data_IF_911297151275
#
_entry.id   IF_911297151275
#
_cell.length_a   1.000
_cell.length_b   1.000
_cell.length_c   1.000
_cell.angle_alpha   90.00
_cell.angle_beta   90.00
_cell.angle_gamma   90.00
#
_symmetry.space_group_name_H-M   'P 1'
#
loop_
_entity.id
_entity.type
_entity.pdbx_description
1 polymer ?
#
# COMPACT_ATOMS: atom_id res chain seq x y z
N UNK A 1 54.45 29.42 39.75
CA UNK A 1 54.64 28.11 38.12
C UNK A 1 53.10 27.39 38.67
N UNK A 2 52.51 28.20 37.60
CA UNK A 2 51.26 27.04 37.04
C UNK A 2 51.46 26.07 36.25
N UNK A 3 51.40 24.67 36.75
CA UNK A 3 51.15 23.70 36.12
C UNK A 3 49.83 23.61 35.41
N UNK A 4 49.39 24.21 33.93
CA UNK A 4 48.19 24.14 33.33
C UNK A 4 47.82 22.21 33.24
N UNK A 5 46.91 22.00 33.63
CA UNK A 5 46.45 19.67 33.13
C UNK A 5 45.93 20.29 31.73
N UNK A 6 46.03 20.07 31.04
CA UNK A 6 45.43 19.41 29.48
C UNK A 6 44.49 18.70 29.93
N UNK A 7 43.19 18.68 29.95
CA UNK A 7 42.07 17.17 29.93
C UNK A 7 41.76 17.10 28.27
N UNK A 8 42.14 16.13 27.56
CA UNK A 8 42.21 15.95 26.26
C UNK A 8 41.09 14.88 26.48
N UNK A 9 39.87 15.59 26.39
CA UNK A 9 38.35 14.59 26.23
C UNK A 9 38.54 14.15 25.12
N UNK A 10 38.61 13.12 24.95
CA UNK A 10 38.86 12.35 23.75
C UNK A 10 37.30 11.85 23.42
N UNK A 11 36.40 12.41 23.01
CA UNK A 11 35.21 11.99 22.45
C UNK A 11 35.11 11.16 21.15
N UNK A 12 34.96 10.00 21.84
CA UNK A 12 34.79 8.53 20.85
C UNK A 12 33.27 8.61 19.98
N UNK A 13 33.44 9.49 19.43
CA UNK A 13 32.07 9.48 18.32
C UNK A 13 32.05 8.11 18.08
N UNK A 14 31.52 7.28 18.29
CA UNK A 14 30.39 6.27 18.47
C UNK A 14 29.32 6.28 16.91
N UNK A 15 29.99 6.43 15.59
CA UNK A 15 28.97 6.05 14.69
C UNK A 15 27.76 5.34 14.92
N UNK A 16 26.71 5.46 15.72
CA UNK A 16 25.66 4.77 15.51
C UNK A 16 24.92 5.32 14.32
N UNK A 17 25.32 4.09 12.99
CA UNK A 17 24.22 3.62 11.99
C UNK A 17 23.19 4.12 12.58
N UNK A 18 22.62 5.12 12.47
CA UNK A 18 21.34 4.90 13.18
C UNK A 18 20.05 4.70 11.94
N UNK A 19 20.69 4.06 10.93
CA UNK A 19 19.54 3.23 9.73
C UNK A 19 19.85 1.70 9.95
N UNK A 20 20.39 1.20 10.92
CA UNK A 20 19.87 -0.35 11.09
C UNK A 20 18.67 -0.77 12.08
N UNK A 21 17.94 -1.11 11.85
CA UNK A 21 17.00 -2.06 12.82
C UNK A 21 17.37 -3.28 13.01
N UNK A 22 17.57 -3.61 14.50
CA UNK A 22 17.99 -4.77 14.89
C UNK A 22 16.31 -5.88 14.99
N UNK A 23 16.64 -6.57 14.13
CA UNK A 23 15.06 -7.51 13.72
C UNK A 23 15.79 -8.74 14.19
N UNK A 24 14.89 -10.04 14.66
CA UNK A 24 14.78 -11.28 14.44
C UNK A 24 13.98 -12.05 13.41
N UNK A 25 14.89 -13.18 12.32
CA UNK A 25 13.76 -13.72 11.71
C UNK A 25 13.41 -15.06 12.94
N UNK A 26 12.23 -15.16 12.64
CA UNK A 26 11.94 -15.94 13.83
C UNK A 26 10.60 -17.27 12.73
N UNK A 27 10.99 -17.98 13.35
CA UNK A 27 9.99 -19.21 13.00
C UNK A 27 9.75 -20.06 14.28
N UNK A 28 8.01 -20.36 13.93
CA UNK A 28 7.46 -20.68 15.30
C UNK A 28 7.56 -22.59 15.12
N UNK A 29 6.75 -23.24 15.47
CA UNK A 29 6.53 -24.07 15.91
C UNK A 29 6.15 -25.45 15.02
N UNK A 30 4.45 -24.40 14.72
CA UNK A 30 3.99 -24.82 13.57
C UNK A 30 4.64 -24.63 11.89
N UNK A 31 5.76 -23.61 11.66
CA UNK A 31 6.70 -23.67 10.66
C UNK A 31 6.27 -22.60 10.07
N UNK A 32 5.83 -20.91 10.96
CA UNK A 32 5.43 -19.79 10.65
C UNK A 32 6.63 -18.98 10.39
N UNK A 33 6.93 -18.78 9.35
CA UNK A 33 8.23 -17.45 9.54
C UNK A 33 7.10 -16.53 9.82
N UNK A 34 8.28 -15.54 10.32
CA UNK A 34 7.92 -14.20 10.54
C UNK A 34 9.09 -12.94 11.07
N UNK A 35 8.82 -11.86 10.96
CA UNK A 35 10.04 -10.68 11.30
C UNK A 35 9.87 -10.15 12.44
N UNK A 36 10.49 -9.72 13.89
CA UNK A 36 10.29 -8.97 14.96
C UNK A 36 11.77 -8.42 15.44
N UNK A 37 10.35 -7.22 16.26
CA UNK A 37 11.59 -6.41 16.50
C UNK A 37 10.76 -6.16 18.03
N UNK A 38 11.69 -6.50 19.67
CA UNK A 38 11.79 -6.17 20.38
C UNK A 38 11.50 -4.37 20.49
N UNK A 39 10.75 -4.29 21.34
CA UNK A 39 10.40 -3.03 21.18
C UNK A 39 9.57 -2.23 23.03
N UNK A 40 10.17 -2.74 23.86
CA UNK A 40 9.46 -2.06 25.26
C UNK A 40 9.15 -0.56 25.46
N UNK A 41 9.03 0.36 24.72
CA UNK A 41 9.11 1.76 25.04
C UNK A 41 7.55 1.98 25.24
N UNK A 42 6.89 1.22 24.65
CA UNK A 42 5.53 1.14 24.89
C UNK A 42 4.80 0.11 25.19
N UNK A 43 3.49 -0.39 26.32
CA UNK A 43 3.24 -1.28 26.60
C UNK A 43 1.92 -1.90 25.42
N UNK A 44 2.36 -1.80 24.29
CA UNK A 44 2.02 -2.30 22.75
C UNK A 44 2.68 -3.34 22.39
N UNK A 45 1.61 -4.23 21.97
CA UNK A 45 2.21 -5.55 20.96
C UNK A 45 1.74 -4.92 19.42
N UNK A 46 2.17 -4.89 18.48
CA UNK A 46 1.74 -4.39 17.04
C UNK A 46 2.27 -5.39 16.16
N UNK A 47 0.99 -6.04 15.05
CA UNK A 47 1.31 -7.18 14.20
C UNK A 47 0.86 -6.47 12.75
N UNK A 48 1.52 -6.43 11.46
CA UNK A 48 0.82 -6.23 10.29
C UNK A 48 1.39 -7.62 9.91
N UNK A 49 0.30 -8.23 9.19
CA UNK A 49 0.06 -9.19 8.13
C UNK A 49 -0.46 -9.38 6.69
N UNK A 50 -0.27 -9.74 6.00
CA UNK A 50 -0.59 -10.35 4.57
C UNK A 50 -1.01 -11.29 4.27
N UNK A 51 -1.71 -11.76 3.52
CA UNK A 51 -2.14 -13.18 2.58
C UNK A 51 -2.03 -12.85 1.02
N UNK A 52 -1.17 -13.33 -0.14
CA UNK A 52 -0.82 -13.21 -1.05
C UNK A 52 -2.26 -13.63 -1.82
N UNK A 53 -2.34 -12.64 -3.04
CA UNK A 53 -3.77 -13.22 -3.71
C UNK A 53 -4.80 -12.47 -2.85
N UNK A 54 -5.27 -11.25 -3.94
CA UNK A 54 -6.31 -10.26 -3.06
C UNK A 54 -7.50 -10.57 -4.45
N UNK A 55 -8.33 -9.43 -4.13
CA UNK A 55 -9.49 -9.61 -4.98
C UNK A 55 -9.34 -9.42 -6.69
N UNK A 56 -8.11 -9.14 -7.33
CA UNK A 56 -7.93 -9.14 -8.46
C UNK A 56 -7.92 -11.25 -9.18
N UNK A 57 -8.15 -11.92 -8.00
CA UNK A 57 -8.51 -13.72 -7.87
C UNK A 57 -9.60 -13.83 -7.87
N UNK A 58 -10.78 -13.23 -7.52
CA UNK A 58 -12.09 -13.23 -7.56
C UNK A 58 -12.71 -13.79 -8.93
N UNK A 59 -13.64 -15.11 -9.03
CA UNK A 59 -14.32 -15.97 -10.06
C UNK A 59 -14.35 -14.69 -11.02
N UNK A 60 -14.92 -14.84 -11.93
CA UNK A 60 -15.19 -14.24 -13.01
C UNK A 60 -16.70 -14.05 -12.88
N UNK A 61 -17.29 -12.89 -12.82
CA UNK A 61 -18.74 -12.35 -12.66
C UNK A 61 -19.14 -12.63 -11.32
N UNK A 62 -18.20 -12.88 -10.07
CA UNK A 62 -18.29 -12.39 -8.54
C UNK A 62 -17.23 -11.99 -7.82
N UNK A 63 -17.19 -10.95 -9.06
CA UNK A 63 -15.66 -9.35 -8.62
C UNK A 63 -16.30 -9.18 -7.08
N UNK A 64 -15.49 -8.65 -6.28
CA UNK A 64 -16.12 -8.32 -4.56
C UNK A 64 -16.12 -9.30 -3.85
N UNK A 65 -15.84 -10.73 -3.61
CA UNK A 65 -16.21 -11.68 -3.15
C UNK A 65 -14.63 -11.94 -1.89
N UNK A 66 -13.79 -11.69 -2.43
CA UNK A 66 -12.84 -11.48 -1.44
C UNK A 66 -13.12 -10.71 -0.23
N UNK A 67 -13.40 -9.01 -0.54
CA UNK A 67 -13.75 -7.79 0.01
C UNK A 67 -15.39 -8.34 0.64
N UNK A 68 -16.21 -8.94 0.19
CA UNK A 68 -17.00 -9.12 1.45
C UNK A 68 -17.33 -10.35 2.55
N UNK A 69 -15.59 -11.05 1.77
CA UNK A 69 -15.57 -12.11 3.18
C UNK A 69 -14.82 -11.69 3.76
N UNK A 70 -13.61 -10.41 3.60
CA UNK A 70 -12.90 -9.80 4.38
C UNK A 70 -13.80 -8.96 5.33
N UNK A 71 -14.72 -8.55 4.96
CA UNK A 71 -15.73 -7.43 5.86
C UNK A 71 -16.77 -8.33 6.37
N UNK A 72 -16.93 -9.79 6.76
CA UNK A 72 -17.57 -10.32 7.09
C UNK A 72 -16.77 -11.29 8.41
N UNK A 73 -15.44 -10.84 8.59
CA UNK A 73 -15.06 -11.73 10.01
C UNK A 73 -14.92 -10.59 11.12
N UNK A 74 -15.37 -9.69 11.26
CA UNK A 74 -15.85 -9.18 12.43
C UNK A 74 -16.89 -8.99 12.53
N UNK A 75 -17.82 -9.62 11.75
CA UNK A 75 -19.82 -9.60 11.99
C UNK A 75 -19.90 -10.63 12.87
N UNK A 76 -19.22 -11.82 12.88
CA UNK A 76 -19.96 -12.89 13.97
C UNK A 76 -19.24 -14.00 13.71
N UNK A 77 -18.84 -15.11 15.07
CA UNK A 77 -18.12 -15.84 14.85
C UNK A 77 -18.77 -16.81 16.11
N UNK A 78 -17.91 -18.16 16.00
CA UNK A 78 -18.51 -19.17 16.87
C UNK A 78 -19.05 -19.07 18.37
N UNK A 79 -18.00 -18.25 18.61
CA UNK A 79 -17.95 -17.65 20.08
C UNK A 79 -19.15 -16.07 20.41
N UNK A 80 -18.88 -15.39 19.40
CA UNK A 80 -19.28 -14.05 19.19
C UNK A 80 -20.27 -14.16 18.18
N UNK A 81 -21.86 -13.92 18.54
CA UNK A 81 -22.80 -13.29 17.86
C UNK A 81 -23.11 -12.07 17.59
N UNK A 82 -23.23 -11.08 16.20
CA UNK A 82 -23.78 -10.05 16.21
C UNK A 82 -22.69 -9.20 16.56
N UNK A 83 -23.07 -8.09 16.94
CA UNK A 83 -22.14 -6.98 17.59
C UNK A 83 -20.85 -7.64 18.66
N UNK A 84 -21.34 -8.67 19.12
CA UNK A 84 -20.07 -8.92 20.38
C UNK A 84 -18.94 -9.10 20.20
N UNK A 85 -18.30 -9.29 19.10
CA UNK A 85 -17.02 -9.25 18.88
C UNK A 85 -16.28 -7.87 19.05
N UNK A 86 -16.78 -7.19 17.90
CA UNK A 86 -16.73 -5.59 17.65
C UNK A 86 -16.81 -4.55 19.42
N UNK A 87 -17.50 -5.00 19.98
CA UNK A 87 -18.01 -4.63 22.00
C UNK A 87 -16.27 -5.06 22.50
N UNK A 88 -16.21 -6.64 22.60
CA UNK A 88 -15.05 -7.42 23.18
C UNK A 88 -13.99 -6.50 22.48
N UNK A 89 -13.51 -6.44 21.74
CA UNK A 89 -12.27 -5.45 20.82
C UNK A 89 -12.41 -4.43 21.13
N UNK A 90 -13.48 -3.32 21.73
CA UNK A 90 -13.59 -2.51 22.37
C UNK A 90 -13.33 -2.39 23.64
N UNK A 91 -13.87 -3.19 24.61
CA UNK A 91 -13.39 -3.35 25.47
C UNK A 91 -11.86 -3.69 26.12
N UNK A 92 -11.14 -4.82 24.81
CA UNK A 92 -10.18 -5.04 25.58
C UNK A 92 -8.94 -3.83 24.95
N UNK A 93 -9.50 -3.13 24.58
CA UNK A 93 -8.07 -2.44 23.77
C UNK A 93 -7.55 -2.79 22.62
N UNK A 94 -7.78 -3.95 22.07
CA UNK A 94 -7.85 -4.60 21.04
C UNK A 94 -8.03 -3.52 19.32
N UNK A 95 -7.52 -3.89 18.80
CA UNK A 95 -7.50 -3.16 17.23
C UNK A 95 -7.33 -4.14 16.49
N UNK A 96 -8.40 -4.39 15.46
CA UNK A 96 -8.10 -5.51 14.48
C UNK A 96 -8.66 -4.78 13.56
N UNK A 97 -7.99 -4.74 11.85
CA UNK A 97 -8.33 -4.09 10.75
C UNK A 97 -7.64 -4.91 9.97
N UNK A 98 -8.43 -5.28 8.76
CA UNK A 98 -8.58 -6.12 7.59
C UNK A 98 -8.99 -5.36 6.63
N UNK A 99 -8.42 -5.56 5.50
CA UNK A 99 -8.93 -5.39 4.51
C UNK A 99 -8.65 -5.96 2.75
N UNK A 100 -9.37 -6.17 1.98
CA UNK A 100 -8.91 -6.58 0.98
C UNK A 100 -8.32 -5.29 -0.10
N UNK A 101 -7.48 -6.07 -0.87
CA UNK A 101 -6.42 -5.18 -1.74
C UNK A 101 -6.69 -6.17 -3.08
N UNK A 102 -6.26 -5.22 -4.27
CA UNK A 102 -6.11 -5.73 -5.57
C UNK A 102 -5.10 -6.90 -5.69
N UNK A 103 -4.00 -7.03 -4.63
CA UNK A 103 -3.07 -8.48 -5.01
C UNK A 103 -2.73 -9.26 -3.47
N UNK A 104 -3.86 -8.67 -2.19
CA UNK A 104 -3.32 -9.35 -1.02
C UNK A 104 -4.33 -8.93 -0.37
N UNK A 105 -4.76 -9.80 0.84
CA UNK A 105 -5.77 -9.27 2.05
C UNK A 105 -4.67 -8.75 2.66
N UNK A 106 -4.87 -7.52 3.59
CA UNK A 106 -3.94 -6.85 4.47
C UNK A 106 -4.85 -6.77 6.32
N UNK A 107 -3.79 -7.17 6.72
CA UNK A 107 -4.12 -7.62 8.09
C UNK A 107 -3.65 -6.42 9.15
N UNK A 108 -3.91 -5.49 10.29
CA UNK A 108 -3.14 -4.75 11.69
C UNK A 108 -3.84 -5.34 12.46
N UNK A 109 -3.10 -5.48 14.11
CA UNK A 109 -3.24 -6.21 14.84
C UNK A 109 -2.77 -4.92 15.84
N UNK A 110 -2.86 -4.70 16.82
CA UNK A 110 -2.50 -4.38 18.32
C UNK A 110 -3.21 -4.25 19.23
N UNK A 111 -2.41 -5.01 20.63
CA UNK A 111 -3.21 -4.92 21.91
C UNK A 111 -2.11 -4.17 22.93
N UNK A 112 -2.43 -3.68 23.98
CA UNK A 112 -1.85 -3.91 25.42
C UNK A 112 -1.41 -5.27 25.72
N UNK A 113 0.05 -4.77 26.29
CA UNK A 113 0.62 -6.06 26.34
C UNK A 113 0.09 -6.57 28.24
N UNK A 114 -0.93 -5.89 28.61
CA UNK A 114 -1.69 -6.26 29.73
C UNK A 114 -3.09 -7.59 28.81
N UNK A 115 -3.33 -7.30 27.91
CA UNK A 115 -4.60 -7.92 27.38
C UNK A 115 -4.36 -8.63 26.19
N UNK A 116 -2.86 -9.07 26.15
CA UNK A 116 -2.45 -10.37 25.00
C UNK A 116 -3.13 -11.69 24.70
N UNK A 117 -3.57 -12.18 25.89
CA UNK A 117 -3.95 -13.37 25.89
C UNK A 117 -5.21 -13.06 25.13
N UNK A 118 -6.50 -12.18 25.27
CA UNK A 118 -7.55 -12.00 25.02
C UNK A 118 -7.35 -11.17 23.36
N UNK A 119 -6.45 -10.41 23.25
CA UNK A 119 -6.54 -9.67 21.99
C UNK A 119 -6.25 -10.97 21.10
N UNK A 120 -5.06 -11.81 21.16
CA UNK A 120 -5.06 -12.71 19.96
C UNK A 120 -6.41 -13.65 20.12
N UNK A 121 -6.71 -14.31 21.62
CA UNK A 121 -7.68 -14.74 21.20
C UNK A 121 -9.01 -14.50 20.18
N UNK A 122 -9.44 -12.93 20.15
CA UNK A 122 -10.11 -12.15 19.30
C UNK A 122 -9.74 -11.99 17.71
N UNK A 123 -8.51 -11.77 17.64
CA UNK A 123 -7.95 -12.80 16.57
C UNK A 123 -7.93 -13.84 15.62
N UNK A 124 -7.58 -14.62 16.85
CA UNK A 124 -8.36 -15.89 16.21
C UNK A 124 -9.72 -16.11 16.27
N UNK A 125 -10.31 -15.99 16.93
CA UNK A 125 -11.93 -15.94 16.36
C UNK A 125 -12.11 -15.31 15.18
N UNK A 126 -11.83 -14.15 14.60
CA UNK A 126 -12.13 -13.46 13.72
C UNK A 126 -11.77 -13.96 12.24
N UNK A 127 -10.38 -14.76 12.11
CA UNK A 127 -9.57 -15.33 10.99
C UNK A 127 -9.97 -17.00 11.06
N UNK A 128 -10.19 -17.71 12.23
CA UNK A 128 -10.24 -18.97 12.01
C UNK A 128 -11.84 -19.74 12.24
N UNK A 129 -12.94 -18.97 12.58
CA UNK A 129 -14.02 -19.01 13.22
C UNK A 129 -15.58 -18.51 13.02
N UNK A 130 -15.25 -17.64 11.56
CA UNK A 130 -16.17 -16.63 11.04
C UNK A 130 -17.39 -17.59 10.44
N UNK A 131 -18.59 -17.19 11.43
CA UNK A 131 -19.76 -17.89 11.31
C UNK A 131 -20.32 -17.93 9.32
N UNK A 132 -20.50 -16.89 9.01
CA UNK A 132 -20.71 -16.32 7.37
C UNK A 132 -22.13 -16.66 7.28
N UNK A 133 -22.91 -15.88 8.80
CA UNK A 133 -24.65 -16.47 8.58
C UNK A 133 -25.37 -15.83 7.63
N UNK A 134 -25.71 -16.30 7.29
CA UNK A 134 -27.00 -15.45 6.06
C UNK A 134 -27.55 -14.22 6.20
N UNK A 135 -28.07 -13.92 7.46
CA UNK A 135 -28.24 -12.76 7.91
C UNK A 135 -27.14 -11.87 7.84
N UNK A 136 -26.01 -11.75 8.40
CA UNK A 136 -24.55 -11.05 8.52
C UNK A 136 -24.30 -10.99 6.86
N UNK A 137 -24.40 -11.88 6.26
CA UNK A 137 -24.07 -11.64 4.68
C UNK A 137 -24.87 -11.15 3.78
N UNK A 138 -26.18 -11.20 4.31
CA UNK A 138 -27.79 -9.75 3.43
C UNK A 138 -26.92 -8.30 3.76
N UNK A 139 -26.89 -8.52 5.22
CA UNK A 139 -26.21 -6.87 6.17
C UNK A 139 -25.21 -6.31 5.15
N UNK A 140 -24.32 -6.61 5.03
CA UNK A 140 -22.92 -7.05 4.59
C UNK A 140 -23.11 -6.09 3.01
N UNK A 141 -23.78 -7.24 2.53
CA UNK A 141 -24.16 -7.40 0.99
C UNK A 141 -24.59 -5.73 0.31
N UNK A 142 -26.01 -5.25 1.91
CA UNK A 142 -26.18 -4.37 1.15
C UNK A 142 -25.16 -3.31 1.94
N UNK A 143 -24.98 -3.29 3.00
CA UNK A 143 -23.64 -2.17 3.03
C UNK A 143 -22.53 -2.10 1.83
N UNK A 144 -22.09 -2.78 1.09
CA UNK A 144 -21.42 -2.93 0.01
C UNK A 144 -21.98 -2.27 -1.14
N UNK A 145 -23.27 -2.62 -1.37
CA UNK A 145 -23.91 -1.87 -2.39
C UNK A 145 -24.35 -0.64 -2.38
N UNK A 146 -24.61 -0.27 -1.06
CA UNK A 146 -25.05 1.77 -0.88
C UNK A 146 -23.32 2.21 -1.04
N UNK A 147 -22.48 1.65 -0.25
CA UNK A 147 -20.93 2.15 -0.54
C UNK A 147 -20.78 2.45 -2.51
N UNK A 148 -21.00 1.53 -3.39
CA UNK A 148 -20.99 1.20 -4.40
C UNK A 148 -21.64 2.50 -5.08
N UNK A 149 -23.19 2.74 -4.50
CA UNK A 149 -23.97 3.81 -4.96
C UNK A 149 -23.57 5.41 -5.04
N UNK A 150 -22.86 5.45 -3.15
CA UNK A 150 -22.39 6.57 -3.22
C UNK A 150 -20.78 7.44 -3.63
N UNK A 151 -20.39 5.82 -4.17
CA UNK A 151 -19.00 5.96 -5.03
C UNK A 151 -19.24 6.48 -6.16
N UNK A 152 -20.86 6.30 -6.93
CA UNK A 152 -21.18 6.50 -8.24
C UNK A 152 -21.17 8.12 -8.27
N UNK A 153 -21.59 8.76 -7.11
CA UNK A 153 -21.85 10.05 -6.54
C UNK A 153 -20.33 11.35 -6.99
N UNK A 154 -20.09 10.28 -6.70
CA UNK A 154 -18.12 10.78 -5.88
C UNK A 154 -17.13 11.10 -7.17
N UNK A 155 -17.03 12.24 -7.66
CA UNK A 155 -16.52 12.69 -8.76
C UNK A 155 -15.06 12.37 -8.81
N UNK A 156 -14.33 12.16 -7.74
CA UNK A 156 -13.26 11.45 -7.41
C UNK A 156 -12.89 9.92 -7.41
N UNK A 157 -14.10 9.55 -6.71
CA UNK A 157 -13.85 8.01 -6.72
C UNK A 157 -14.22 7.57 -8.11
N UNK A 158 -15.13 8.18 -8.98
CA UNK A 158 -15.46 7.96 -10.65
C UNK A 158 -13.84 8.13 -11.49
N UNK A 159 -13.59 9.19 -11.18
CA UNK A 159 -12.36 9.30 -12.15
C UNK A 159 -11.00 7.74 -11.67
N UNK A 160 -11.09 7.79 -10.42
CA UNK A 160 -9.90 6.67 -10.30
C UNK A 160 -10.64 5.21 -10.60
N UNK A 161 -11.90 4.90 -10.60
CA UNK A 161 -12.61 4.15 -10.95
C UNK A 161 -12.54 3.87 -12.51
N UNK A 162 -12.83 4.71 -13.12
CA UNK A 162 -12.92 4.58 -14.91
C UNK A 162 -11.77 4.76 -15.20
N UNK A 163 -10.69 5.74 -14.34
CA UNK A 163 -9.34 5.19 -14.75
C UNK A 163 -8.62 3.51 -15.03
N UNK A 164 -8.96 3.14 -13.80
CA UNK A 164 -8.85 1.47 -13.85
C UNK A 164 -9.04 0.88 -14.68
N UNK A 165 -10.81 0.98 -14.73
CA UNK A 165 -11.39 -0.07 -16.16
C UNK A 165 -10.58 0.22 -17.21
N UNK A 166 -10.42 1.60 -18.21
CA UNK A 166 -9.89 1.86 -18.96
C UNK A 166 -8.35 1.83 -18.91
N UNK A 167 -7.34 2.01 -18.20
CA UNK A 167 -6.25 2.23 -18.12
C UNK A 167 -5.46 0.85 -18.16
N UNK A 168 -6.16 -0.18 -17.04
CA UNK A 168 -5.78 -1.48 -17.42
C UNK A 168 -6.77 -2.59 -18.13
N UNK A 169 -7.60 -2.32 -19.33
CA UNK A 169 -8.27 -3.31 -19.80
C UNK A 169 -8.09 -4.00 -20.32
N UNK A 170 -8.52 -5.09 -20.67
CA UNK A 170 -7.82 -6.74 -20.63
C UNK A 170 -7.30 -7.18 -19.43
N UNK A 171 -6.86 -6.75 -18.72
CA UNK A 171 -6.28 -7.45 -16.89
C UNK A 171 -7.26 -6.89 -15.88
N UNK A 172 -6.82 -8.04 -15.29
CA UNK A 172 -7.32 -8.25 -13.94
C UNK A 172 -7.45 -6.64 -13.05
N UNK A 173 -6.37 -6.07 -13.08
CA UNK A 173 -6.33 -4.78 -12.76
C UNK A 173 -7.26 -3.63 -12.80
N UNK A 174 -7.87 -4.01 -13.83
CA UNK A 174 -9.02 -3.06 -14.28
C UNK A 174 -10.39 -3.24 -13.38
N UNK A 175 -10.38 -4.38 -12.68
CA UNK A 175 -11.45 -5.07 -11.85
C UNK A 175 -11.53 -4.02 -10.57
N UNK A 176 -13.13 -3.71 -10.31
CA UNK A 176 -13.09 -2.73 -9.06
C UNK A 176 -13.06 -3.85 -7.43
N UNK A 177 -12.34 -3.49 -6.34
CA UNK A 177 -12.15 -4.43 -5.37
C UNK A 177 -13.56 -4.58 -4.66
N UNK A 178 -14.30 -3.75 -4.58
CA UNK A 178 -15.64 -4.14 -4.04
C UNK A 178 -16.66 -4.56 -4.68
N UNK A 179 -16.25 -5.27 -6.61
CA UNK A 179 -17.25 -5.32 -7.59
C UNK A 179 -18.00 -4.70 -8.18
N UNK A 180 -19.12 -5.32 -8.37
CA UNK A 180 -20.27 -4.62 -8.93
C UNK A 180 -21.63 -4.94 -8.17
N UNK A 181 -22.74 -4.39 -8.13
CA UNK A 181 -23.84 -4.20 -7.33
C UNK A 181 -24.79 -5.90 -8.07
N UNK A 182 -24.10 -6.41 -9.29
CA UNK A 182 -24.52 -8.10 -10.44
C UNK A 182 -23.64 -8.82 -9.75
N UNK A 183 -22.28 -8.41 -9.37
CA UNK A 183 -21.86 -9.55 -9.15
C UNK A 183 -21.96 -9.87 -7.79
N UNK A 184 -22.18 -9.09 -6.59
CA UNK A 184 -22.12 -9.16 -5.31
C UNK A 184 -23.61 -10.10 -5.16
N UNK A 185 -24.81 -9.38 -5.87
CA UNK A 185 -26.24 -10.47 -6.01
C UNK A 185 -25.40 -12.13 -6.29
N UNK A 186 -24.40 -12.76 -7.26
CA UNK A 186 -24.05 -14.04 -7.49
C UNK A 186 -23.42 -14.59 -6.56
N UNK A 187 -22.82 -14.02 -5.51
CA UNK A 187 -21.80 -14.56 -4.53
C UNK A 187 -22.81 -15.47 -3.14
N UNK A 188 -22.55 -16.71 -3.38
CA UNK A 188 -22.99 -17.27 -2.50
C UNK A 188 -22.18 -17.66 -0.88
N UNK A 189 -23.13 -17.94 0.07
CA UNK A 189 -22.40 -18.62 1.19
C UNK A 189 -20.84 -19.62 0.82
N UNK A 190 -21.50 -20.27 -0.43
CA UNK A 190 -20.48 -21.52 -0.19
C UNK A 190 -19.18 -20.47 -0.97
N UNK A 191 -19.42 -19.66 -1.88
CA UNK A 191 -17.93 -19.10 -2.53
C UNK A 191 -17.26 -17.63 -1.37
N UNK A 192 -17.78 -17.69 -0.33
CA UNK A 192 -17.11 -16.72 0.68
C UNK A 192 -16.29 -18.05 1.53
N UNK A 193 -16.97 -19.11 1.87
CA UNK A 193 -16.04 -19.96 2.45
C UNK A 193 -15.12 -21.06 1.79
N UNK A 194 -15.33 -20.61 0.67
CA UNK A 194 -14.01 -21.27 -0.80
C UNK A 194 -13.09 -20.67 -0.71
N UNK A 195 -13.35 -19.10 -0.98
CA UNK A 195 -12.66 -17.86 -0.74
C UNK A 195 -11.88 -17.83 0.35
N UNK A 196 -12.36 -18.25 1.65
CA UNK A 196 -11.86 -17.82 2.73
C UNK A 196 -10.60 -19.08 3.39
N UNK A 197 -10.91 -20.25 3.08
CA UNK A 197 -9.76 -21.33 2.90
C UNK A 197 -8.76 -21.67 1.90
N UNK A 198 -9.22 -20.82 0.92
CA UNK A 198 -8.33 -20.61 -0.30
C UNK A 198 -6.90 -19.56 -0.32
N UNK A 199 -7.68 -18.29 0.58
CA UNK A 199 -6.60 -17.35 0.85
C UNK A 199 -5.98 -16.96 2.33
N UNK A 200 -6.73 -17.89 3.45
CA UNK A 200 -5.84 -17.61 4.05
C UNK A 200 -5.22 -19.28 4.94
N UNK A 201 -4.15 -19.36 4.25
CA UNK A 201 -3.17 -20.28 4.40
C UNK A 201 -1.85 -19.92 4.44
N UNK A 202 -0.99 -20.95 5.40
CA UNK A 202 0.24 -21.04 6.01
C UNK A 202 1.30 -20.31 4.77
N UNK A 203 1.42 -20.92 3.78
CA UNK A 203 2.43 -20.35 2.34
C UNK A 203 1.81 -19.08 2.11
N UNK A 204 0.82 -18.32 1.83
CA UNK A 204 0.70 -17.15 2.04
C UNK A 204 0.65 -16.25 2.43
N UNK A 205 0.87 -16.49 4.33
CA UNK A 205 1.49 -15.72 5.37
C UNK A 205 2.36 -15.13 4.88
N UNK A 206 2.51 -13.37 5.30
CA UNK A 206 3.34 -12.74 5.55
C UNK A 206 3.41 -11.84 6.84
N UNK A 207 4.61 -12.14 7.52
CA UNK A 207 4.22 -11.09 9.39
C UNK A 207 5.40 -10.15 9.88
N UNK A 208 5.20 -9.50 10.15
CA UNK A 208 5.62 -8.43 10.96
C UNK A 208 5.13 -7.94 12.37
N UNK A 209 6.24 -8.15 12.85
CA UNK A 209 5.55 -7.84 14.40
C UNK A 209 6.83 -7.28 15.11
N UNK A 210 5.89 -6.26 16.11
CA UNK A 210 6.91 -5.37 16.57
C UNK A 210 6.05 -4.98 18.40
N UNK A 211 6.53 -5.44 19.61
CA UNK A 211 6.42 -4.54 20.77
C UNK A 211 6.77 -5.03 21.51
N UNK A 212 6.26 -4.94 23.35
CA UNK A 212 6.47 -5.63 24.48
C UNK A 212 6.04 -6.67 24.49
N UNK A 213 6.72 -7.61 23.54
CA UNK A 213 6.62 -9.17 23.94
C UNK A 213 8.28 -9.48 23.86
N UNK A 214 8.11 -10.95 24.38
CA UNK A 214 9.84 -11.65 24.29
C UNK A 214 9.37 -12.55 22.67
N UNK A 215 10.46 -12.74 22.14
CA UNK A 215 10.25 -13.57 21.06
C UNK A 215 9.71 -15.10 21.21
N UNK A 216 9.67 -15.88 22.27
CA UNK A 216 9.07 -16.99 22.77
C UNK A 216 7.78 -17.12 22.62
N UNK A 217 7.28 -16.12 23.60
CA UNK A 217 6.12 -15.76 23.63
C UNK A 217 5.48 -15.32 22.38
N UNK A 218 6.02 -14.47 21.34
CA UNK A 218 5.73 -14.08 20.39
C UNK A 218 5.30 -15.48 18.96
N UNK A 219 5.97 -16.13 19.01
CA UNK A 219 5.80 -17.54 18.45
C UNK A 219 4.77 -18.13 18.91
N UNK A 220 4.53 -18.49 20.57
CA UNK A 220 3.33 -19.33 20.92
C UNK A 220 2.14 -18.08 20.42
N UNK A 221 2.28 -16.92 19.90
CA UNK A 221 0.67 -16.47 19.78
C UNK A 221 0.39 -16.65 18.16
N UNK A 222 1.76 -16.11 17.39
CA UNK A 222 1.48 -16.59 16.57
C UNK A 222 1.18 -18.04 16.08
N UNK A 223 1.59 -19.08 16.35
CA UNK A 223 1.31 -20.31 16.16
C UNK A 223 -0.23 -20.45 16.58
N UNK A 224 -0.81 -19.81 17.57
CA UNK A 224 -1.79 -20.04 18.07
C UNK A 224 -3.09 -19.36 17.27
N UNK A 225 -2.87 -18.26 16.72
CA UNK A 225 -3.78 -17.53 15.70
C UNK A 225 -3.59 -18.33 14.39
N UNK A 226 -2.56 -18.33 13.73
CA UNK A 226 -2.17 -18.90 12.20
C UNK A 226 -2.02 -20.39 12.46
N UNK A 227 -1.56 -20.95 13.24
CA UNK A 227 -0.98 -22.34 13.39
C UNK A 227 -1.80 -23.54 12.53
N UNK A 228 -2.91 -23.51 12.84
CA UNK A 228 -4.08 -24.54 12.31
C UNK A 228 -4.71 -24.29 10.60
N UNK A 229 -3.84 -22.89 10.48
CA UNK A 229 -4.17 -22.62 8.94
C UNK A 229 -3.97 -23.42 8.21
N UNK A 230 -4.71 -24.01 6.81
CA UNK A 230 -4.24 -24.97 5.59
C UNK A 230 -3.17 -24.39 5.06
N UNK A 231 -2.30 -25.24 4.99
CA UNK A 231 -0.96 -25.42 3.82
C UNK A 231 -1.17 -25.47 2.38
N UNK A 232 -0.90 -24.65 1.61
CA UNK A 232 -1.92 -24.69 -0.32
C UNK A 232 -0.29 -24.80 -0.65
N UNK A 233 -0.27 -25.82 -1.73
CA UNK A 233 0.58 -25.89 -2.86
C UNK A 233 0.84 -24.76 -3.64
N UNK A 234 -0.85 -23.97 -4.03
CA UNK A 234 -0.84 -23.54 -4.57
C UNK A 234 -0.51 -21.46 -4.80
N UNK A 235 0.26 -21.43 -5.17
CA UNK A 235 0.95 -19.76 -4.94
C UNK A 235 -0.35 -18.43 -5.91
N UNK A 236 -0.93 -17.90 -4.91
CA UNK A 236 -1.49 -17.08 -5.32
C UNK A 236 -0.91 -15.62 -5.89
N UNK A 237 -0.22 -16.12 -7.18
CA UNK A 237 0.12 -14.58 -7.90
C UNK A 237 -0.79 -14.12 -8.90
N UNK A 238 -0.52 -12.47 -8.88
CA UNK A 238 -1.33 -12.03 -9.88
C UNK A 238 -0.28 -11.85 -11.22
N UNK A 239 -0.91 -12.04 -11.69
CA UNK A 239 -0.57 -11.99 -13.24
C UNK A 239 0.16 -10.30 -13.77
N UNK A 240 0.93 -10.28 -14.43
CA UNK A 240 1.57 -8.88 -15.07
C UNK A 240 0.41 -8.27 -15.47
N UNK A 241 0.12 -7.06 -16.03
CA UNK A 241 -0.65 -5.91 -16.91
C UNK A 241 0.71 -6.36 -18.00
N UNK A 242 -0.35 -6.57 -19.32
CA UNK A 242 0.50 -6.71 -20.71
C UNK A 242 0.33 -5.82 -21.00
N UNK A 243 -0.65 -4.81 -21.74
CA UNK A 243 -1.01 -3.38 -21.84
C UNK A 243 -1.52 -2.63 -21.53
N UNK A 244 -1.14 -1.05 -21.52
CA UNK A 244 -1.82 -0.46 -20.98
C UNK A 244 -2.33 0.63 -21.62
N UNK A 245 -3.57 1.39 -21.52
CA UNK A 245 -3.96 2.10 -22.31
C UNK A 245 -3.05 3.92 -22.45
N UNK A 246 -3.70 4.28 -23.84
CA UNK A 246 -2.83 5.97 -23.92
C UNK A 246 -3.74 6.40 -24.03
N UNK A 247 -3.24 7.69 -24.67
CA UNK A 247 -4.28 9.32 -24.65
C UNK A 247 -5.28 10.08 -23.45
N UNK A 248 -6.54 9.84 -23.95
CA UNK A 248 -7.13 10.49 -22.69
C UNK A 248 -8.91 10.10 -23.50
N UNK A 249 -9.49 9.66 -22.53
CA UNK A 249 -11.01 9.61 -22.26
C UNK A 249 -11.96 10.73 -21.31
N UNK A 250 -12.87 10.57 -21.37
CA UNK A 250 -13.71 11.99 -20.80
C UNK A 250 -15.03 10.79 -20.99
N UNK A 251 -15.23 11.27 -18.97
CA UNK A 251 -16.51 10.72 -18.46
C UNK A 251 -17.63 11.97 -17.71
N UNK A 252 -18.46 11.77 -18.41
CA UNK A 252 -19.51 13.37 -17.66
C UNK A 252 -20.07 13.17 -16.97
N UNK A 253 -19.92 14.37 -15.85
CA UNK A 253 -20.54 14.30 -14.94
C UNK A 253 -20.75 15.70 -14.79
N UNK A 254 -21.85 16.12 -13.95
CA UNK A 254 -21.73 17.77 -13.63
C UNK A 254 -21.16 17.83 -12.21
N UNK A 255 -20.34 19.12 -12.52
CA UNK A 255 -19.21 18.92 -11.13
C UNK A 255 -18.84 20.82 -11.58
N UNK A 256 -18.42 21.56 -11.08
CA UNK A 256 -17.96 22.44 -10.81
C UNK A 256 -16.34 22.71 -11.24
N UNK A 257 -15.32 21.71 -11.19
CA UNK A 257 -14.19 21.44 -11.51
C UNK A 257 -13.98 19.72 -11.83
N UNK A 258 -13.13 19.45 -13.00
CA UNK A 258 -12.91 18.41 -13.43
C UNK A 258 -11.72 17.69 -12.42
N UNK A 259 -12.28 16.38 -12.53
CA UNK A 259 -11.63 15.27 -11.69
C UNK A 259 -10.32 14.69 -12.87
N UNK A 260 -8.92 14.58 -12.62
CA UNK A 260 -8.18 13.83 -13.88
C UNK A 260 -7.28 12.89 -13.28
N UNK A 261 -7.30 11.82 -13.41
CA UNK A 261 -6.04 10.75 -12.88
C UNK A 261 -5.55 10.62 -14.28
N UNK A 262 -4.01 10.40 -14.00
CA UNK A 262 -3.43 10.13 -14.94
C UNK A 262 -2.29 9.23 -15.21
N UNK A 263 -2.18 8.44 -15.71
CA UNK A 263 -0.57 7.26 -15.43
C UNK A 263 0.07 7.11 -16.64
N UNK A 264 1.35 6.09 -16.58
CA UNK A 264 1.98 5.42 -17.40
C UNK A 264 2.19 4.22 -16.50
N UNK A 265 3.06 3.23 -17.46
CA UNK A 265 3.82 2.09 -16.76
C UNK A 265 5.08 2.91 -16.52
N UNK A 266 5.37 2.34 -14.69
CA UNK A 266 6.23 2.71 -13.67
C UNK A 266 7.05 0.67 -13.82
N UNK A 267 7.49 0.74 -12.38
CA UNK A 267 8.33 -0.38 -12.19
C UNK A 267 7.84 -1.08 -10.69
N UNK A 268 7.89 -2.30 -10.81
CA UNK A 268 7.12 -3.08 -9.64
C UNK A 268 8.29 -3.00 -8.66
N UNK A 269 8.11 -3.60 -7.16
CA UNK A 269 9.43 -3.13 -6.27
C UNK A 269 10.49 -4.03 -6.77
N UNK A 270 11.06 -4.80 -7.17
CA UNK A 270 11.99 -5.71 -7.41
C UNK A 270 12.73 -5.65 -8.84
N UNK A 271 12.24 -4.32 -8.97
CA UNK A 271 12.93 -3.83 -10.15
C UNK A 271 14.16 -2.70 -9.57
N UNK A 272 15.49 -3.36 -10.51
CA UNK A 272 16.83 -2.86 -9.98
C UNK A 272 16.74 -1.03 -10.25
N UNK A 273 15.91 -0.76 -11.32
CA UNK A 273 15.81 0.65 -11.33
C UNK A 273 14.70 1.29 -10.89
N UNK A 274 14.17 0.57 -9.62
CA UNK A 274 13.12 1.25 -8.74
C UNK A 274 13.36 2.32 -7.94
N UNK A 275 15.26 2.39 -7.53
CA UNK A 275 14.88 3.90 -6.49
C UNK A 275 15.33 4.65 -7.41
N UNK A 276 16.08 4.74 -8.63
CA UNK A 276 15.99 5.26 -9.56
C UNK A 276 14.77 6.29 -10.02
N UNK A 277 13.68 5.29 -10.26
CA UNK A 277 12.59 5.57 -10.80
C UNK A 277 12.05 6.38 -9.44
N UNK A 278 12.19 6.36 -8.38
CA UNK A 278 11.42 6.71 -7.16
C UNK A 278 12.04 8.42 -7.10
N UNK A 279 13.30 8.40 -7.29
CA UNK A 279 14.21 10.02 -7.41
C UNK A 279 13.60 10.29 -8.63
N UNK A 280 12.95 10.23 -9.67
CA UNK A 280 12.69 10.28 -11.06
C UNK A 280 11.28 10.74 -10.39
N UNK A 281 10.37 10.33 -9.88
CA UNK A 281 9.15 10.67 -9.70
C UNK A 281 9.17 11.53 -8.49
N UNK A 282 10.20 11.39 -7.49
CA UNK A 282 10.19 12.54 -6.41
C UNK A 282 10.32 13.74 -7.31
N UNK A 283 10.98 14.38 -8.01
CA UNK A 283 11.35 15.41 -8.89
C UNK A 283 9.88 15.82 -9.76
N UNK A 284 9.35 14.72 -10.37
CA UNK A 284 8.02 15.18 -11.06
C UNK A 284 6.92 15.73 -10.22
N UNK A 285 6.66 14.96 -9.23
CA UNK A 285 5.51 15.04 -8.85
C UNK A 285 5.09 14.65 -7.22
N UNK A 286 5.95 13.94 -6.84
CA UNK A 286 6.13 12.89 -5.15
C UNK A 286 6.44 14.04 -4.50
N UNK A 287 7.68 15.20 -4.57
CA UNK A 287 8.11 15.77 -3.58
C UNK A 287 7.17 17.13 -3.00
N UNK A 288 6.39 16.76 -3.08
CA UNK A 288 5.11 17.89 -2.51
C UNK A 288 5.06 19.36 -3.16
N UNK A 289 5.54 20.31 -2.62
CA UNK A 289 5.59 21.83 -3.02
C UNK A 289 7.24 21.42 -3.79
N UNK A 290 8.00 20.93 -3.48
CA UNK A 290 9.11 20.73 -4.31
C UNK A 290 8.95 20.30 -6.12
N UNK A 291 8.37 19.51 -6.23
CA UNK A 291 7.89 18.99 -7.39
C UNK A 291 7.96 19.74 -8.82
N UNK A 292 8.19 19.61 -9.68
CA UNK A 292 8.16 20.38 -10.86
C UNK A 292 7.22 20.20 -11.24
N UNK A 293 5.92 19.31 -11.36
CA UNK A 293 4.48 19.50 -11.24
C UNK A 293 3.78 20.72 -10.60
N UNK A 294 3.79 20.69 -9.81
CA UNK A 294 3.58 21.36 -8.43
C UNK A 294 3.84 22.95 -8.29
N UNK A 295 5.26 23.23 -9.07
CA UNK A 295 5.90 24.27 -9.14
C UNK A 295 5.20 25.39 -10.47
N UNK A 296 5.34 24.05 -11.48
CA UNK A 296 4.57 24.42 -12.56
C UNK A 296 3.33 25.31 -13.28
N UNK A 297 2.49 23.69 -13.03
CA UNK A 297 1.04 23.89 -12.65
C UNK A 297 0.10 24.78 -11.82
N UNK A 298 0.23 24.57 -10.43
CA UNK A 298 0.01 25.35 -9.25
C UNK A 298 0.51 26.80 -8.96
N UNK A 299 1.81 26.88 -8.69
CA UNK A 299 2.51 28.20 -8.78
C UNK A 299 3.01 28.99 -9.51
N UNK A 300 3.30 28.15 -10.38
CA UNK A 300 3.26 29.69 -12.03
C UNK A 300 2.18 29.82 -12.80
N UNK A 301 1.12 28.90 -12.90
CA UNK A 301 0.16 28.77 -13.55
C UNK A 301 -1.42 29.25 -12.78
N UNK A 302 -1.54 28.39 -11.71
CA UNK A 302 -2.87 28.51 -10.71
C UNK A 302 -3.59 28.04 -11.17
N UNK A 303 -3.54 26.82 -12.30
CA UNK A 303 -4.74 25.91 -12.98
C UNK A 303 -5.36 25.07 -11.79
N UNK A 304 -4.53 24.52 -11.07
CA UNK A 304 -4.63 23.76 -9.77
C UNK A 304 -4.72 23.80 -8.44
N UNK A 305 -5.47 23.27 -7.83
CA UNK A 305 -5.08 23.25 -5.78
C UNK A 305 -4.13 22.38 -5.84
N UNK A 306 -3.79 21.06 -5.99
CA UNK A 306 -2.79 20.30 -5.66
C UNK A 306 -2.88 19.51 -7.10
N UNK A 307 -1.63 19.14 -7.13
CA UNK A 307 -0.88 18.38 -8.49
C UNK A 307 -0.35 16.90 -7.95
N UNK A 308 -0.08 15.68 -8.06
CA UNK A 308 1.03 15.10 -7.46
C UNK A 308 1.49 14.03 -8.80
N UNK A 309 1.92 13.40 -8.14
CA UNK A 309 2.13 11.68 -9.21
C UNK A 309 3.22 10.79 -7.99
N UNK A 310 2.40 9.64 -8.01
CA UNK A 310 3.67 8.71 -7.03
C UNK A 310 4.28 7.24 -8.12
N UNK A 311 4.88 6.13 -7.80
CA UNK A 311 5.30 5.12 -8.39
C UNK A 311 4.55 4.20 -7.62
N UNK A 312 3.35 3.15 -8.06
CA UNK A 312 2.80 2.47 -7.31
C UNK A 312 3.43 1.25 -8.06
N UNK A 313 4.17 -0.18 -7.30
CA UNK A 313 4.50 -0.65 -7.08
C UNK A 313 3.33 -1.88 -6.96
N UNK A 314 3.38 -2.85 -8.20
CA UNK A 314 2.46 -4.24 -7.79
C UNK A 314 3.82 -5.24 -7.94
N UNK A 315 3.13 -6.49 -7.57
CA UNK A 315 4.53 -7.56 -7.23
C UNK A 315 5.30 -7.80 -8.72
N UNK A 316 4.46 -7.84 -9.60
CA UNK A 316 5.33 -8.04 -11.13
C UNK A 316 5.44 -6.75 -11.68
N UNK A 317 4.92 -6.00 -11.53
CA UNK A 317 5.04 -4.85 -12.64
C UNK A 317 4.34 -3.75 -11.56
N UNK A 318 4.44 -2.51 -12.18
CA UNK A 318 3.93 -0.91 -11.72
C UNK A 318 3.84 0.42 -12.08
N UNK A 319 3.28 0.87 -11.88
CA UNK A 319 2.81 2.15 -13.16
C UNK A 319 3.11 3.51 -12.28
N UNK A 320 3.28 4.49 -13.00
CA UNK A 320 3.21 6.14 -12.12
C UNK A 320 1.64 6.65 -12.28
N UNK A 321 1.28 6.62 -11.18
CA UNK A 321 -0.11 7.25 -11.46
C UNK A 321 -0.17 8.75 -10.86
N UNK A 322 -0.75 10.05 -10.87
CA UNK A 322 -1.13 11.01 -10.62
C UNK A 322 -2.28 11.47 -10.78
N UNK A 323 -2.26 12.76 -9.80
CA UNK A 323 -3.85 12.77 -10.30
C UNK A 323 -3.88 14.80 -9.88
N UNK A 324 -4.75 15.40 -10.05
CA UNK A 324 -5.43 16.83 -9.89
C UNK A 324 -6.55 17.36 -10.35
N UNK A 325 -7.45 18.21 -9.81
CA UNK A 325 -8.61 18.97 -10.38
C UNK A 325 -8.33 20.21 -10.16
N UNK A 326 -8.78 21.02 -11.40
CA UNK A 326 -8.87 22.21 -12.22
C UNK A 326 -10.24 22.38 -12.76
N UNK A 327 -10.74 23.39 -12.70
CA UNK A 327 -11.78 24.42 -13.50
C UNK A 327 -12.31 23.62 -14.73
N UNK A 328 -13.85 23.14 -15.13
CA UNK A 328 -13.86 22.29 -16.36
C UNK A 328 -13.09 22.95 -17.52
N UNK A 329 -13.21 24.51 -18.06
CA UNK A 329 -12.24 25.30 -19.09
C UNK A 329 -11.04 25.19 -19.20
N UNK A 330 -10.10 24.79 -18.05
CA UNK A 330 -8.83 24.85 -17.89
C UNK A 330 -8.10 23.18 -18.12
N UNK A 331 -8.94 21.98 -18.14
CA UNK A 331 -8.52 20.77 -18.40
C UNK A 331 -7.65 20.52 -19.67
N UNK A 332 -7.70 20.79 -20.43
CA UNK A 332 -6.97 20.42 -21.70
C UNK A 332 -5.13 21.41 -21.90
N UNK A 333 -5.41 22.67 -20.97
CA UNK A 333 -4.04 23.49 -20.48
C UNK A 333 -3.78 22.89 -19.77
N UNK A 334 -4.12 22.50 -18.52
CA UNK A 334 -3.61 21.51 -17.40
C UNK A 334 -2.71 20.36 -18.00
N UNK A 335 -3.68 19.51 -18.76
CA UNK A 335 -2.78 18.41 -19.70
C UNK A 335 -1.96 18.57 -20.45
N UNK A 336 -1.70 19.89 -20.94
CA UNK A 336 -0.41 19.92 -21.93
C UNK A 336 0.55 20.92 -20.44
N UNK A 337 0.41 21.68 -19.42
CA UNK A 337 1.60 21.21 -18.88
C UNK A 337 1.95 20.07 -18.13
N UNK A 338 1.06 19.35 -17.92
CA UNK A 338 1.58 17.63 -17.38
C UNK A 338 2.53 16.83 -18.47
N UNK A 339 2.15 17.43 -19.48
CA UNK A 339 2.46 16.72 -20.97
C UNK A 339 3.66 17.49 -21.10
N UNK A 340 4.19 18.84 -20.97
CA UNK A 340 5.31 19.37 -21.45
C UNK A 340 6.44 18.88 -20.18
N UNK A 341 6.15 18.84 -18.57
CA UNK A 341 6.86 18.17 -17.71
C UNK A 341 7.31 16.95 -18.35
N UNK A 342 6.57 16.45 -18.35
CA UNK A 342 6.67 14.55 -18.69
C UNK A 342 7.94 14.89 -19.51
N UNK A 343 8.27 15.74 -20.77
CA UNK A 343 8.88 15.92 -21.97
C UNK A 343 10.09 16.61 -21.79
N UNK A 344 10.43 17.15 -20.50
CA UNK A 344 11.33 17.61 -20.02
C UNK A 344 11.51 17.11 -19.24
N UNK A 345 11.49 15.99 -18.29
CA UNK A 345 11.78 14.68 -17.93
C UNK A 345 12.45 13.74 -18.41
N UNK A 346 11.89 13.33 -20.00
CA UNK A 346 12.75 12.82 -20.84
C UNK A 346 13.91 13.16 -21.27
N UNK A 347 13.51 14.53 -21.92
CA UNK A 347 14.39 15.10 -22.77
C UNK A 347 16.01 15.42 -21.77
N UNK A 348 15.41 16.16 -20.81
CA UNK A 348 16.71 16.92 -19.91
C UNK A 348 16.82 16.15 -18.55
N UNK A 349 16.30 15.10 -17.70
CA UNK A 349 16.34 14.32 -16.96
C UNK A 349 16.16 15.26 -15.63
N UNK A 350 16.71 15.08 -14.77
CA UNK A 350 17.01 16.07 -13.11
C UNK A 350 18.28 16.99 -13.25
N UNK A 351 18.55 17.47 -12.42
CA UNK A 351 19.65 18.29 -12.41
C UNK A 351 20.56 17.71 -10.81
N UNK A 352 21.76 18.10 -10.81
CA UNK A 352 22.75 17.81 -9.93
C UNK A 352 21.82 17.79 -8.45
N UNK A 353 21.26 19.31 -8.42
CA UNK A 353 20.52 20.09 -6.98
C UNK A 353 19.29 19.22 -6.66
N UNK A 354 18.31 18.44 -8.01
CA UNK A 354 17.26 17.84 -7.52
C UNK A 354 17.67 16.51 -7.32
N UNK A 355 18.84 15.55 -7.79
CA UNK A 355 18.87 14.58 -7.20
C UNK A 355 19.73 14.51 -5.97
N UNK A 356 20.39 15.91 -5.31
CA UNK A 356 20.61 15.74 -4.12
C UNK A 356 19.77 15.97 -2.91
N UNK A 357 18.42 16.82 -3.22
CA UNK A 357 17.57 16.89 -2.79
C UNK A 357 16.78 16.05 -2.47
N UNK A 358 16.81 15.16 -3.57
CA UNK A 358 15.70 13.76 -3.53
C UNK A 358 16.40 12.75 -2.62
N UNK A 359 17.52 12.25 -2.85
CA UNK A 359 18.46 11.79 -2.00
C UNK A 359 18.66 12.31 -0.07
N UNK A 360 18.61 13.40 0.17
CA UNK A 360 18.43 13.85 1.45
C UNK A 360 17.27 13.57 2.15
N UNK A 361 16.06 13.20 1.23
CA UNK A 361 14.69 13.64 1.47
C UNK A 361 14.47 12.03 1.85
N UNK A 362 14.69 11.22 0.84
CA UNK A 362 14.72 9.45 1.58
C UNK A 362 15.54 9.01 1.97
N UNK A 363 17.16 9.20 2.30
CA UNK A 363 17.76 9.16 3.69
C UNK A 363 17.07 9.60 4.84
N UNK A 364 16.14 11.15 5.22
CA UNK A 364 15.91 11.42 6.22
C UNK A 364 14.23 11.24 6.65
N UNK A 365 13.95 10.56 5.58
CA UNK A 365 12.09 10.38 5.52
C UNK A 365 11.84 8.90 6.20
N UNK A 366 13.10 7.87 6.02
CA UNK A 366 13.22 6.57 6.60
C UNK A 366 12.83 6.38 8.03
N UNK A 367 13.10 7.45 8.77
CA UNK A 367 13.35 7.38 9.85
C UNK A 367 11.87 7.20 11.12
N UNK A 368 11.17 7.57 9.84
CA UNK A 368 9.40 7.88 10.40
C UNK A 368 9.05 6.99 9.95
N UNK A 369 9.78 5.69 9.83
CA UNK A 369 9.46 4.31 9.58
C UNK A 369 8.85 3.66 11.07
N UNK A 370 9.78 4.13 11.90
CA UNK A 370 10.61 3.47 13.40
C UNK A 370 9.89 4.07 14.63
N UNK A 371 8.63 5.53 13.97
CA UNK A 371 8.12 6.25 15.24
C UNK A 371 7.20 5.19 15.96
N UNK A 372 6.81 4.03 15.70
CA UNK A 372 5.26 3.51 16.32
C UNK A 372 5.75 1.79 16.02
N UNK A 373 5.33 1.17 17.18
CA UNK A 373 5.63 -0.15 16.57
C UNK A 373 4.74 -1.02 15.50
N UNK A 374 3.47 -0.42 14.92
CA UNK A 374 2.92 -0.92 13.74
C UNK A 374 3.65 -0.24 12.74
N UNK A 375 4.20 0.79 12.87
CA UNK A 375 5.09 1.18 11.65
C UNK A 375 6.49 0.55 11.00
N UNK A 376 7.16 0.19 12.38
CA UNK A 376 7.67 -1.04 12.39
C UNK A 376 7.36 -2.23 11.71
N UNK A 377 6.18 -3.04 12.46
CA UNK A 377 5.53 -4.15 12.18
C UNK A 377 5.38 -4.01 10.50
N UNK A 378 4.83 -2.99 10.22
CA UNK A 378 4.38 -2.78 8.63
C UNK A 378 5.78 -3.17 7.37
N UNK A 379 6.99 -2.40 7.99
CA UNK A 379 7.85 -2.30 7.15
C UNK A 379 8.61 -3.31 7.13
N UNK A 380 8.78 -4.39 8.31
CA UNK A 380 9.42 -5.72 8.52
C UNK A 380 8.16 -6.50 7.18
N UNK A 381 6.76 -6.04 7.31
CA UNK A 381 6.12 -6.84 6.86
C UNK A 381 6.32 -6.87 4.94
N UNK A 382 6.36 -5.25 4.94
CA UNK A 382 6.64 -4.83 3.23
C UNK A 382 7.97 -5.44 2.62
N UNK A 383 9.16 -5.63 3.50
CA UNK A 383 10.26 -5.95 3.13
C UNK A 383 10.13 -7.22 2.82
N UNK A 384 9.45 -8.14 3.76
CA UNK A 384 9.25 -10.06 3.40
C UNK A 384 8.17 -9.99 2.12
N UNK A 385 7.27 -9.14 1.95
CA UNK A 385 5.94 -8.94 0.96
C UNK A 385 6.34 -9.11 -0.32
N UNK A 386 7.74 -8.15 -0.61
CA UNK A 386 8.35 -7.69 -1.80
C UNK A 386 10.00 -8.77 -1.58
N UNK A 387 10.10 -9.46 -1.09
CA UNK A 387 11.66 -10.09 -0.91
C UNK A 387 12.42 -9.49 -1.17
N UNK A 388 13.26 -8.22 -0.41
CA UNK A 388 13.80 -7.60 -0.81
C UNK A 388 15.10 -7.65 0.32
N UNK A 389 14.95 -9.17 0.94
CA UNK A 389 16.35 -9.64 1.40
C UNK A 389 16.35 -8.96 2.83
N UNK A 390 16.96 -9.43 3.75
CA UNK A 390 17.21 -9.14 5.18
C UNK A 390 18.44 -8.27 5.09
N UNK A 391 19.21 -8.15 4.34
CA UNK A 391 20.26 -7.03 4.38
C UNK A 391 19.49 -5.43 3.76
N UNK A 392 18.04 -5.40 3.46
CA UNK A 392 17.65 -4.16 3.05
C UNK A 392 17.49 -2.94 3.82
N UNK A 393 17.65 -3.15 5.35
CA UNK A 393 17.83 -2.05 5.88
C UNK A 393 19.11 -1.21 6.09
N UNK A 394 20.10 -2.61 6.28
CA UNK A 394 21.77 -2.28 6.41
C UNK A 394 22.04 -1.32 4.69
N UNK A 395 21.51 -2.11 3.87
CA UNK A 395 21.94 -1.54 2.43
C UNK A 395 21.39 -0.14 1.50
N UNK A 396 20.46 -0.36 2.39
CA UNK A 396 19.39 0.90 1.67
C UNK A 396 19.92 2.43 1.33
N UNK A 397 20.78 2.86 2.50
CA UNK A 397 21.28 4.16 2.40
C UNK A 397 22.03 4.02 1.22
N UNK A 398 23.29 3.06 1.07
CA UNK A 398 24.14 2.88 0.33
C UNK A 398 23.67 2.59 -1.03
N UNK A 399 22.39 2.00 -1.53
CA UNK A 399 21.57 2.24 -2.49
C UNK A 399 21.49 3.43 -3.26
N UNK A 400 20.78 4.71 -1.98
CA UNK A 400 20.35 5.36 -2.61
C UNK A 400 21.54 6.71 -2.83
N UNK A 401 22.65 6.51 -1.99
CA UNK A 401 24.03 7.20 -2.25
C UNK A 401 24.52 6.64 -3.71
N UNK A 402 24.50 5.56 -3.92
CA UNK A 402 25.33 5.16 -5.13
C UNK A 402 24.56 5.32 -6.39
N UNK A 403 23.38 6.03 -6.63
CA UNK A 403 22.42 7.16 -7.62
C UNK A 403 23.23 7.80 -8.39
N UNK A 404 23.78 7.45 -9.42
CA UNK A 404 24.50 8.40 -10.56
C UNK A 404 24.13 9.11 -11.73
N UNK A 405 23.94 10.50 -11.47
CA UNK A 405 22.80 11.50 -12.33
C UNK A 405 22.51 10.98 -13.87
N UNK A 406 23.93 10.53 -14.03
CA UNK A 406 24.00 9.96 -15.52
C UNK A 406 22.96 8.85 -16.36
N UNK A 407 23.13 8.04 -14.82
CA UNK A 407 22.16 6.41 -14.64
C UNK A 407 20.67 7.47 -14.81
N UNK A 408 20.51 7.82 -13.81
CA UNK A 408 19.52 8.36 -13.42
C UNK A 408 18.55 9.33 -15.16
N UNK A 409 19.55 10.01 -15.66
CA UNK A 409 19.01 10.92 -16.27
C UNK A 409 19.29 9.80 -17.79
N UNK A 410 20.11 8.94 -17.84
CA UNK A 410 19.64 7.31 -18.80
C UNK A 410 18.50 6.98 -18.79
N UNK A 411 18.32 6.76 -17.15
CA UNK A 411 16.54 5.93 -17.54
C UNK A 411 15.56 6.95 -17.31
N UNK A 412 15.20 8.07 -17.15
CA UNK A 412 14.56 8.67 -17.40
C UNK A 412 13.98 9.44 -18.95
N UNK A 413 14.94 9.23 -19.79
CA UNK A 413 14.57 9.17 -21.18
C UNK A 413 14.33 7.89 -21.69
N UNK A 414 14.36 6.68 -21.05
CA UNK A 414 13.47 5.55 -21.17
C UNK A 414 12.41 5.41 -20.81
N UNK A 415 11.94 6.13 -19.88
CA UNK A 415 10.82 5.76 -19.52
C UNK A 415 9.38 6.69 -19.77
N UNK A 416 10.12 8.06 -19.22
CA UNK A 416 9.28 9.19 -19.38
C UNK A 416 8.54 9.24 -21.05
N UNK A 417 7.57 9.41 -21.30
CA UNK A 417 6.69 9.57 -22.43
C UNK A 417 5.57 9.83 -22.51
N UNK A 418 5.41 11.39 -22.78
CA UNK A 418 4.08 12.07 -22.86
C UNK A 418 3.44 11.42 -23.46
N UNK A 419 3.78 10.77 -24.65
CA UNK A 419 2.86 9.70 -25.27
C UNK A 419 2.21 8.44 -25.15
N UNK A 420 2.84 8.05 -24.17
CA UNK A 420 2.38 7.20 -23.49
C UNK A 420 1.81 7.31 -22.04
N UNK A 421 1.37 8.85 -21.76
CA UNK A 421 0.37 8.94 -20.76
C UNK A 421 -1.45 8.61 -21.31
N UNK A 422 -1.93 7.88 -20.23
CA UNK A 422 -3.41 8.03 -20.16
C UNK A 422 -3.63 9.06 -19.02
N UNK A 423 -5.07 9.63 -19.85
CA UNK A 423 -5.24 10.70 -18.78
C UNK A 423 -7.32 10.10 -18.59
N UNK A 424 -7.87 10.00 -17.87
CA UNK A 424 -9.15 9.80 -17.68
C UNK A 424 -10.00 11.38 -16.96
N UNK A 425 -10.39 11.75 -17.38
CA UNK A 425 -11.15 12.94 -17.53
C UNK A 425 -12.31 12.81 -16.92
N UNK A 426 -13.16 13.17 -15.33
CA UNK A 426 -14.21 13.17 -15.02
C UNK A 426 -14.87 14.42 -15.11
N UNK A 427 -15.65 15.05 -15.87
CA UNK A 427 -16.21 16.48 -15.38
C UNK A 427 -17.05 16.97 -15.95
N UNK A 428 -17.63 17.74 -16.28
CA UNK A 428 -18.11 18.90 -17.43
C UNK A 428 -17.78 19.39 -18.82
N UNK A 429 -18.32 18.85 -19.74
CA UNK A 429 -17.64 19.47 -21.00
C UNK A 429 -18.02 20.56 -21.51
N UNK A 430 -17.31 21.44 -21.45
CA UNK A 430 -17.44 22.83 -21.82
C UNK A 430 -17.75 22.83 -22.90
N UNK A 431 -19.11 23.22 -23.67
CA UNK A 431 -19.83 23.40 -24.79
C UNK A 431 -19.05 24.72 -25.34
#
# INVERSE_FOLDING_TARGET
>A
MIIKILIFLFFLLTNHNVNSIDFEQLRTEKGISFWFVKDNSLPLISMSFSFKGGALLDPSGKEGATNLMVSLLDEGTENFKGNKLKLSLKENGTKISLSAEKEKIEGTFQVVSSQIQEGFWLLYESINKPLFNSEDITKVKKQIQASIKIDKSVVSTQASEKFNEIFFKDSLFSRNVKGTSESLKKISRNDIFKIHKESFTKNNLIIGVAGNIDSENAKKYIDYVFGELPSSKAKRETPPFNNLEKGKEFFEMETPQATIVFGQRGFGRKNKDYFAARVLNYVLGGGGFQSRLYKEVREKNGLVYSIYSYLMPYESDGVIIGGFQTRNKNVDETILKVKQEWKKMKNQGISANELKEAKTYYKGSFSRNFTSTISIATLLKVVQYYDLGKDYFANRSGIIDNLKLKEINSLASRIFDEKNLFFMIVGKRNM
#
